data_IF_347142830378
#
_entry.id   IF_347142830378
#
_cell.length_a   1.000
_cell.length_b   1.000
_cell.length_c   1.000
_cell.angle_alpha   90.00
_cell.angle_beta   90.00
_cell.angle_gamma   90.00
#
_symmetry.space_group_name_H-M   'P 1'
#
loop_
_entity.id
_entity.type
_entity.pdbx_description
1 polymer ?
#
# COMPACT_ATOMS: atom_id res chain seq x y z
N UNK A 1 -29.86 -8.18 11.90
CA UNK A 1 -29.18 -8.99 10.68
C UNK A 1 -27.35 -8.98 11.03
N UNK A 2 -27.63 -10.76 11.33
CA UNK A 2 -25.54 -10.38 11.56
C UNK A 2 -25.02 -10.67 10.25
N UNK A 3 -24.41 -9.86 10.51
CA UNK A 3 -23.32 -9.23 9.22
C UNK A 3 -22.47 -10.16 9.20
N UNK A 4 -22.10 -11.51 8.26
CA UNK A 4 -21.21 -11.99 7.63
C UNK A 4 -20.02 -11.67 6.99
N UNK A 5 -18.73 -11.38 7.46
CA UNK A 5 -17.53 -10.58 6.58
C UNK A 5 -16.91 -12.31 6.72
N UNK A 6 -16.82 -12.53 5.56
CA UNK A 6 -16.40 -13.88 4.24
C UNK A 6 -15.10 -13.13 3.86
N UNK A 7 -13.92 -13.05 5.06
CA UNK A 7 -12.44 -12.43 4.07
C UNK A 7 -12.10 -14.02 3.30
N UNK A 8 -12.24 -13.81 2.13
CA UNK A 8 -11.50 -14.43 1.13
C UNK A 8 -9.54 -14.68 1.20
N UNK A 9 -9.67 -15.43 1.86
CA UNK A 9 -7.71 -15.52 1.88
C UNK A 9 -7.27 -16.16 1.14
N UNK A 10 -6.32 -15.65 -0.19
CA UNK A 10 -5.29 -16.09 -1.14
C UNK A 10 -4.51 -17.12 -0.42
N UNK A 11 -4.04 -18.06 -0.31
CA UNK A 11 -2.59 -18.80 0.24
C UNK A 11 -1.65 -19.54 -0.66
N UNK A 12 -0.67 -18.91 -1.22
CA UNK A 12 0.42 -19.77 -2.01
C UNK A 12 1.19 -20.37 -1.24
N UNK A 13 1.60 -21.75 -1.45
CA UNK A 13 2.21 -22.38 -0.59
C UNK A 13 3.99 -21.99 -0.76
N UNK A 14 4.07 -21.29 -1.65
CA UNK A 14 5.36 -21.51 -2.04
C UNK A 14 6.18 -19.99 -1.80
N UNK A 15 5.22 -18.61 -1.54
CA UNK A 15 5.54 -17.15 -1.27
C UNK A 15 5.30 -16.80 0.10
N UNK A 16 6.52 -16.00 0.34
CA UNK A 16 6.05 -15.49 1.74
C UNK A 16 5.00 -13.95 2.23
N UNK A 17 4.32 -13.85 2.88
CA UNK A 17 3.67 -13.16 3.22
C UNK A 17 3.82 -11.56 2.92
N UNK A 18 3.16 -10.66 2.96
CA UNK A 18 3.22 -9.39 2.65
C UNK A 18 4.07 -9.15 3.99
N UNK A 19 5.57 -8.13 4.12
CA UNK A 19 5.82 -7.23 5.17
C UNK A 19 5.93 -5.86 5.17
N UNK A 20 5.40 -5.24 6.26
CA UNK A 20 5.67 -3.84 6.11
C UNK A 20 6.11 -3.39 7.49
N UNK A 21 7.50 -2.79 7.07
CA UNK A 21 8.74 -2.30 8.09
C UNK A 21 8.17 -1.00 8.84
N UNK A 22 7.25 -0.15 10.02
CA UNK A 22 7.22 1.02 10.16
C UNK A 22 8.87 0.99 11.00
N UNK A 23 9.48 2.11 10.64
CA UNK A 23 10.78 3.08 11.12
C UNK A 23 10.11 4.34 11.84
N UNK A 24 9.76 4.37 13.28
CA UNK A 24 9.36 5.52 13.79
C UNK A 24 10.89 6.02 14.40
N UNK A 25 11.22 7.51 13.87
CA UNK A 25 12.07 8.12 14.32
C UNK A 25 11.92 8.97 15.48
N UNK A 26 13.16 9.16 16.35
CA UNK A 26 12.78 10.12 17.45
C UNK A 26 11.38 11.34 17.95
N UNK A 27 11.80 12.01 16.13
CA UNK A 27 11.11 13.30 15.94
C UNK A 27 9.08 12.62 16.04
N UNK A 28 8.89 11.41 16.01
CA UNK A 28 7.52 10.44 15.97
C UNK A 28 7.12 10.57 14.10
N UNK A 29 8.21 11.19 13.77
CA UNK A 29 8.14 11.04 11.76
C UNK A 29 8.44 9.04 11.59
N UNK A 30 7.33 8.58 11.06
CA UNK A 30 7.17 7.50 10.91
C UNK A 30 7.92 7.28 8.92
N UNK A 31 8.98 6.36 8.58
CA UNK A 31 8.89 5.89 7.24
C UNK A 31 8.94 4.10 7.07
N UNK A 32 8.16 4.13 5.96
CA UNK A 32 6.97 2.62 5.91
C UNK A 32 7.88 2.01 5.11
N UNK A 33 8.63 0.71 5.26
CA UNK A 33 8.80 0.05 3.85
C UNK A 33 8.41 -1.04 3.69
N UNK A 34 7.53 -1.12 2.44
CA UNK A 34 6.27 -2.71 1.96
C UNK A 34 7.45 -3.40 1.55
N UNK A 35 7.19 -4.72 1.30
CA UNK A 35 7.51 -6.00 0.59
C UNK A 35 6.41 -6.54 0.28
N UNK A 36 6.10 -6.03 -1.23
CA UNK A 36 4.14 -6.69 -1.31
C UNK A 36 4.34 -8.03 -1.45
N UNK A 37 5.32 -9.28 -1.81
CA UNK A 37 5.28 -10.54 -1.98
C UNK A 37 3.86 -10.89 -2.37
N UNK A 38 3.41 -11.79 -1.52
CA UNK A 38 2.26 -12.54 -2.33
C UNK A 38 0.69 -11.53 -2.87
N UNK A 39 0.71 -10.13 -2.16
CA UNK A 39 0.07 -9.24 -3.11
C UNK A 39 -0.26 -9.05 -3.99
N UNK A 40 1.02 -9.04 -4.08
CA UNK A 40 1.85 -8.64 -5.99
C UNK A 40 1.04 -9.31 -7.02
N UNK A 41 0.93 -10.73 -6.68
CA UNK A 41 0.58 -11.91 -6.94
C UNK A 41 -1.55 -11.85 -7.47
N UNK A 42 -1.89 -11.03 -6.70
CA UNK A 42 -3.56 -10.33 -7.10
C UNK A 42 -3.13 -9.35 -8.26
N UNK A 43 -3.46 -10.50 -9.41
CA UNK A 43 -3.73 -9.41 -10.84
C UNK A 43 -5.53 -10.00 -11.39
N UNK A 44 -5.13 -9.02 -12.85
CA UNK A 44 -7.02 -9.44 -13.18
C UNK A 44 -6.67 -11.34 -13.20
N UNK A 45 -6.39 -11.54 -13.40
CA UNK A 45 -6.58 -13.38 -13.78
C UNK A 45 -6.41 -13.81 -12.45
N UNK A 46 -5.84 -13.51 -11.06
CA UNK A 46 -6.43 -14.26 -10.12
C UNK A 46 -7.46 -13.83 -9.76
N UNK A 47 -7.72 -12.66 -9.97
CA UNK A 47 -9.37 -12.46 -9.22
C UNK A 47 -10.10 -12.98 -10.04
N UNK A 48 -9.93 -12.75 -11.53
CA UNK A 48 -11.07 -13.59 -12.21
C UNK A 48 -11.35 -15.47 -11.43
N UNK A 49 -10.30 -16.02 -11.33
CA UNK A 49 -10.12 -17.17 -10.88
C UNK A 49 -10.83 -17.13 -9.55
N UNK A 50 -9.91 -16.24 -8.32
CA UNK A 50 -10.17 -17.33 -7.44
C UNK A 50 -10.92 -16.14 -6.53
N UNK A 51 -11.34 -15.11 -6.77
CA UNK A 51 -12.33 -13.98 -6.50
C UNK A 51 -13.67 -13.81 -6.79
N UNK A 52 -13.53 -13.42 -7.93
CA UNK A 52 -14.94 -13.26 -8.91
C UNK A 52 -16.39 -14.70 -8.43
N UNK A 53 -16.01 -15.78 -8.26
CA UNK A 53 -16.83 -17.03 -7.68
C UNK A 53 -17.85 -16.42 -6.65
N UNK A 54 -17.03 -16.35 -5.60
CA UNK A 54 -17.47 -15.87 -4.03
C UNK A 54 -18.16 -14.43 -4.05
N UNK A 55 -17.69 -13.52 -4.74
CA UNK A 55 -18.27 -11.88 -4.85
C UNK A 55 -19.96 -12.02 -5.88
N UNK A 56 -19.63 -13.03 -6.49
CA UNK A 56 -20.98 -13.45 -7.61
C UNK A 56 -22.03 -13.92 -6.54
N UNK A 57 -21.75 -15.05 -6.00
CA UNK A 57 -22.34 -15.80 -4.61
C UNK A 57 -23.05 -15.65 -3.52
N UNK A 58 -21.92 -14.61 -2.88
CA UNK A 58 -22.10 -14.33 -1.34
C UNK A 58 -21.81 -12.93 -1.02
N UNK A 59 -21.24 -11.86 -2.17
CA UNK A 59 -20.88 -10.78 -1.30
C UNK A 59 -22.06 -9.89 -1.50
N UNK A 60 -21.86 -9.25 -0.37
CA UNK A 60 -23.28 -8.55 -0.49
C UNK A 60 -22.16 -6.51 -0.25
N UNK A 61 -21.01 -6.69 -0.33
CA UNK A 61 -19.79 -5.73 -0.71
C UNK A 61 -18.37 -5.73 -1.36
N UNK A 62 -18.11 -5.59 -2.02
CA UNK A 62 -16.91 -5.60 -1.85
C UNK A 62 -15.73 -4.60 -1.79
N UNK A 63 -14.53 -4.40 -1.21
CA UNK A 63 -13.89 -3.38 -0.63
C UNK A 63 -12.18 -3.68 -0.84
N UNK A 64 -11.55 -2.13 -1.88
CA UNK A 64 -10.23 -2.63 -2.17
C UNK A 64 -9.73 -0.97 -1.95
N UNK A 65 -8.51 -1.19 -2.32
CA UNK A 65 -7.59 0.14 -2.25
C UNK A 65 -6.25 0.08 -3.53
N UNK A 66 -5.60 1.06 -3.52
CA UNK A 66 -4.32 1.33 -4.67
C UNK A 66 -3.29 1.54 -4.42
N UNK A 67 -2.87 1.16 -2.82
CA UNK A 67 -1.25 1.31 -2.54
C UNK A 67 -0.74 -0.49 -2.02
N UNK A 68 -1.22 -1.64 -2.12
CA UNK A 68 -1.56 -2.72 -1.70
C UNK A 68 -1.01 -4.13 -2.96
N UNK A 69 -2.03 -3.73 -4.03
CA UNK A 69 -2.61 -4.95 -4.93
C UNK A 69 -2.34 -3.82 -6.17
N UNK A 70 -2.31 -5.26 -7.36
CA UNK A 70 -1.61 -4.23 -8.56
C UNK A 70 -2.76 -3.93 -9.31
N UNK A 71 -3.08 -2.89 -9.89
CA UNK A 71 -3.93 -1.74 -10.17
C UNK A 71 -4.93 -2.83 -11.13
N UNK A 72 -4.61 -3.90 -11.99
CA UNK A 72 -5.19 -4.71 -12.56
C UNK A 72 -5.65 -5.68 -11.98
N UNK A 73 -5.27 -5.84 -10.61
CA UNK A 73 -6.44 -7.13 -9.91
C UNK A 73 -7.35 -5.90 -9.20
N UNK A 74 -6.96 -4.82 -8.79
CA UNK A 74 -7.84 -3.54 -8.20
C UNK A 74 -9.53 -3.56 -9.21
N UNK A 75 -9.24 -3.29 -10.38
CA UNK A 75 -9.72 -2.88 -11.51
C UNK A 75 -10.52 -3.66 -12.10
N UNK A 76 -10.09 -5.31 -11.97
CA UNK A 76 -11.20 -6.32 -12.54
C UNK A 76 -11.82 -6.80 -11.01
N UNK A 77 -11.49 -6.71 -9.70
CA UNK A 77 -12.02 -6.68 -8.52
C UNK A 77 -13.34 -5.95 -8.68
N UNK A 78 -13.16 -4.31 -8.90
CA UNK A 78 -14.38 -3.61 -9.49
C UNK A 78 -14.94 -4.00 -10.29
N UNK A 79 -14.88 -4.19 -11.58
CA UNK A 79 -15.54 -4.94 -12.83
C UNK A 79 -16.11 -6.15 -12.32
N UNK A 80 -15.86 -7.53 -11.62
CA UNK A 80 -16.48 -8.31 -10.72
C UNK A 80 -17.54 -8.03 -9.83
N UNK A 81 -17.53 -7.09 -9.75
CA UNK A 81 -18.32 -6.31 -8.74
C UNK A 81 -19.30 -5.59 -9.19
N UNK A 82 -18.97 -5.11 -10.26
CA UNK A 82 -19.97 -4.48 -10.82
C UNK A 82 -20.96 -5.66 -11.92
N UNK A 83 -20.37 -6.58 -12.61
CA UNK A 83 -21.06 -7.52 -12.52
C UNK A 83 -22.38 -8.22 -12.23
N UNK A 84 -22.08 -8.75 -11.11
CA UNK A 84 -22.94 -9.11 -9.61
C UNK A 84 -23.56 -8.09 -9.21
N UNK A 85 -23.93 -6.79 -9.44
CA UNK A 85 -24.77 -5.77 -8.97
C UNK A 85 -24.41 -5.55 -7.47
N UNK A 86 -23.24 -5.85 -7.00
CA UNK A 86 -22.67 -5.39 -5.64
C UNK A 86 -21.86 -4.62 -5.07
N UNK A 87 -22.30 -3.69 -4.05
CA UNK A 87 -21.84 -2.53 -3.82
C UNK A 87 -20.25 -2.64 -3.68
N UNK A 88 -19.21 -1.51 -4.86
CA UNK A 88 -18.02 -1.85 -4.26
C UNK A 88 -17.37 -0.51 -3.00
N UNK A 89 -16.32 -0.55 -2.89
CA UNK A 89 -15.54 0.92 -2.09
C UNK A 89 -14.26 0.16 -2.48
N UNK A 90 -13.68 1.54 -3.24
CA UNK A 90 -12.07 2.58 -3.09
C UNK A 90 -11.77 3.09 -2.28
N UNK A 91 -10.56 2.26 -1.58
CA UNK A 91 -9.74 3.59 -0.99
C UNK A 91 -9.02 4.15 -1.36
N UNK A 92 -8.49 5.18 -1.54
CA UNK A 92 -7.74 6.05 -1.93
C UNK A 92 -6.81 6.52 -0.66
N UNK A 93 -6.32 5.55 -0.46
CA UNK A 93 -5.76 5.67 0.89
C UNK A 93 -3.78 6.65 0.83
N UNK A 94 -3.50 6.16 -0.24
CA UNK A 94 -2.10 6.92 -1.03
C UNK A 94 -2.87 8.01 -1.99
N UNK A 95 -1.72 9.02 -2.42
CA UNK A 95 -2.24 9.80 -3.93
C UNK A 95 -1.89 8.72 -5.23
N UNK A 96 -2.93 8.93 -5.75
CA UNK A 96 -2.64 8.64 -7.43
C UNK A 96 -1.28 8.05 -7.67
N UNK A 97 -0.57 9.17 -8.10
CA UNK A 97 1.06 9.48 -8.20
C UNK A 97 1.95 8.44 -7.17
N UNK A 98 1.89 8.25 -6.00
CA UNK A 98 2.54 7.13 -5.28
C UNK A 98 2.12 5.89 -5.44
N UNK A 99 0.86 5.45 -5.68
CA UNK A 99 0.62 4.23 -6.61
C UNK A 99 1.27 3.92 -8.19
N UNK A 100 1.63 4.88 -9.09
CA UNK A 100 2.17 4.27 -10.12
C UNK A 100 4.00 4.87 -10.01
N UNK A 101 3.92 5.90 -9.62
CA UNK A 101 5.72 6.46 -8.97
C UNK A 101 6.71 5.43 -8.03
N UNK A 102 5.83 5.31 -6.94
CA UNK A 102 6.43 5.01 -5.85
C UNK A 102 6.21 3.68 -5.49
N UNK A 103 5.14 2.98 -5.83
CA UNK A 103 4.75 1.92 -5.62
C UNK A 103 4.71 0.76 -6.83
N UNK A 104 4.62 1.19 -8.28
CA UNK A 104 4.67 0.76 -8.63
C UNK A 104 3.58 -0.12 -9.64
N UNK A 105 2.21 0.01 -8.82
CA UNK A 105 1.05 -0.70 -8.91
C UNK A 105 0.54 -0.87 -10.39
N UNK A 106 0.53 0.54 -11.20
CA UNK A 106 0.44 0.06 -12.20
C UNK A 106 0.38 1.68 -12.64
N UNK A 107 -0.70 2.08 -13.90
CA UNK A 107 -0.51 3.61 -14.15
C UNK A 107 -1.65 4.37 -13.88
N UNK A 108 -1.44 5.82 -14.34
CA UNK A 108 -2.47 6.93 -13.47
C UNK A 108 -3.82 6.46 -14.23
N UNK A 109 -3.42 6.10 -15.58
CA UNK A 109 -4.84 5.43 -16.34
C UNK A 109 -5.53 4.23 -15.83
N UNK A 110 -5.14 3.41 -15.06
CA UNK A 110 -5.65 2.36 -14.65
C UNK A 110 -5.99 3.06 -12.97
N UNK A 111 -5.55 3.97 -12.76
CA UNK A 111 -6.34 4.59 -11.13
C UNK A 111 -7.83 5.09 -11.87
N UNK A 112 -7.47 6.28 -12.76
CA UNK A 112 -8.74 6.52 -13.14
C UNK A 112 -10.24 5.81 -13.52
N UNK A 113 -9.34 4.44 -13.98
CA UNK A 113 -10.35 3.62 -14.64
C UNK A 113 -11.17 2.69 -13.42
N UNK A 114 -10.58 2.56 -12.30
CA UNK A 114 -10.77 2.07 -10.66
C UNK A 114 -11.45 2.95 -10.31
N UNK A 115 -11.19 4.28 -10.16
CA UNK A 115 -12.33 5.19 -9.38
C UNK A 115 -13.49 5.30 -10.43
N UNK A 116 -13.66 5.15 -11.65
CA UNK A 116 -14.83 5.51 -12.77
C UNK A 116 -16.02 4.06 -12.52
N UNK A 117 -14.97 2.89 -12.13
CA UNK A 117 -15.49 1.92 -11.89
C UNK A 117 -16.29 1.99 -10.37
N UNK A 118 -15.80 2.24 -9.17
CA UNK A 118 -16.23 2.05 -8.11
C UNK A 118 -17.58 2.68 -7.84
N UNK A 119 -18.09 2.46 -6.76
CA UNK A 119 -19.56 2.91 -6.62
C UNK A 119 -19.50 3.74 -5.02
N UNK A 120 -18.64 3.52 -4.69
CA UNK A 120 -17.86 4.58 -3.31
C UNK A 120 -16.51 4.83 -3.67
N UNK A 121 -15.67 5.92 -2.94
CA UNK A 121 -14.48 6.47 -3.14
C UNK A 121 -14.37 6.66 -1.35
N UNK A 122 -13.74 5.91 -0.80
CA UNK A 122 -12.80 7.18 0.31
C UNK A 122 -11.30 7.29 0.05
N UNK A 123 -11.11 8.35 -0.39
CA UNK A 123 -10.03 9.19 -0.28
C UNK A 123 -9.41 10.13 0.61
N UNK A 124 -8.34 9.96 1.08
CA UNK A 124 -7.16 11.06 2.10
C UNK A 124 -7.87 12.59 1.43
N UNK A 125 -7.34 13.55 2.26
CA UNK A 125 -7.62 14.92 1.24
C UNK A 125 -6.88 15.29 0.29
N UNK A 126 -5.79 14.72 0.41
CA UNK A 126 -4.27 14.79 -0.59
C UNK A 126 -4.72 13.78 -1.46
N UNK A 127 -4.96 12.75 -1.79
CA UNK A 127 -5.16 11.62 -2.85
C UNK A 127 -6.66 12.52 -3.67
N UNK A 128 -7.63 12.72 -3.10
CA UNK A 128 -8.98 13.60 -3.41
C UNK A 128 -8.58 14.59 -4.38
N UNK A 129 -7.58 15.56 -3.95
CA UNK A 129 -7.43 16.93 -4.61
C UNK A 129 -6.25 16.46 -5.52
N UNK A 130 -5.81 15.30 -5.76
CA UNK A 130 -4.23 15.02 -7.12
C UNK A 130 -5.67 14.32 -7.92
N UNK A 131 -6.64 13.86 -7.45
CA UNK A 131 -7.34 12.87 -8.36
C UNK A 131 -8.49 14.15 -9.23
N UNK A 132 -8.73 14.98 -8.76
CA UNK A 132 -9.19 16.11 -8.98
C UNK A 132 -8.51 16.61 -10.06
N UNK A 133 -6.91 17.41 -9.64
CA UNK A 133 -5.87 17.73 -10.49
C UNK A 133 -6.12 16.92 -12.14
N UNK A 134 -5.82 15.65 -11.79
CA UNK A 134 -5.66 14.77 -12.85
C UNK A 134 -6.66 14.37 -13.86
N UNK A 135 -8.18 14.46 -13.44
CA UNK A 135 -8.88 14.18 -14.15
C UNK A 135 -10.03 15.70 -15.10
N UNK A 136 -9.67 16.85 -14.02
CA UNK A 136 -9.83 17.68 -14.54
C UNK A 136 -9.31 19.34 -14.69
N UNK A 137 -7.43 19.28 -14.24
CA UNK A 137 -6.49 19.83 -14.67
C UNK A 137 -6.24 20.58 -13.77
N UNK A 138 -5.21 21.31 -13.52
CA UNK A 138 -4.17 21.71 -12.04
C UNK A 138 -5.08 23.41 -11.27
N UNK A 139 -5.95 23.99 -12.07
CA UNK A 139 -6.37 25.08 -11.65
C UNK A 139 -8.07 24.13 -10.52
N UNK A 140 -8.34 23.57 -10.32
CA UNK A 140 -9.43 22.72 -9.59
C UNK A 140 -8.97 22.10 -8.46
N UNK A 141 -7.99 21.53 -7.90
CA UNK A 141 -7.80 20.77 -7.11
C UNK A 141 -7.70 21.50 -5.90
N UNK A 142 -7.50 23.27 -6.08
CA UNK A 142 -7.44 23.84 -4.65
C UNK A 142 -9.06 24.54 -4.66
N UNK A 143 -10.14 23.89 -3.58
CA UNK A 143 -11.21 24.11 -3.36
C UNK A 143 -11.57 24.31 -1.78
N UNK A 144 -12.64 24.06 -0.96
CA UNK A 144 -13.08 24.09 0.13
C UNK A 144 -13.51 22.45 -0.15
N UNK A 145 -13.20 21.39 0.78
CA UNK A 145 -13.31 19.93 0.50
C UNK A 145 -14.12 19.70 0.28
N UNK A 146 -15.38 20.64 1.13
CA UNK A 146 -16.87 20.24 0.18
C UNK A 146 -17.03 19.97 -1.45
N UNK A 147 -16.26 20.85 -1.71
CA UNK A 147 -16.20 21.11 -3.49
C UNK A 147 -15.68 20.21 -4.12
N UNK A 148 -14.53 19.84 -3.72
CA UNK A 148 -13.71 19.02 -3.78
C UNK A 148 -14.37 17.54 -4.12
N UNK A 149 -15.29 17.10 -2.70
CA UNK A 149 -15.79 16.14 -2.52
C UNK A 149 -16.87 16.00 -4.04
N UNK A 150 -17.99 16.73 -3.95
CA UNK A 150 -19.03 16.91 -4.94
C UNK A 150 -18.18 17.09 -5.93
N UNK A 151 -17.22 17.29 -6.84
CA UNK A 151 -16.90 17.65 -7.75
C UNK A 151 -16.01 16.11 -8.45
N UNK A 152 -15.68 15.39 -7.02
CA UNK A 152 -15.08 13.57 -7.21
C UNK A 152 -16.27 12.71 -7.65
N UNK A 153 -17.66 13.04 -6.96
CA UNK A 153 -18.55 12.86 -7.44
C UNK A 153 -19.32 12.93 -8.89
N UNK A 154 -18.67 13.90 -9.63
CA UNK A 154 -19.16 13.99 -11.06
C UNK A 154 -18.12 13.46 -11.61
N UNK A 155 -17.00 13.44 -11.62
CA UNK A 155 -15.90 13.14 -11.92
C UNK A 155 -16.12 11.49 -12.33
N UNK A 156 -16.12 11.20 -11.39
CA UNK A 156 -16.48 9.52 -10.88
C UNK A 156 -17.52 9.29 -11.71
N UNK A 157 -18.70 9.64 -11.26
CA UNK A 157 -19.62 9.31 -11.39
C UNK A 157 -20.39 7.69 -10.40
N UNK A 158 -19.39 7.98 -9.11
CA UNK A 158 -19.48 7.43 -7.79
C UNK A 158 -20.92 7.93 -7.27
N UNK A 159 -21.29 6.80 -6.61
CA UNK A 159 -22.73 7.21 -5.58
C UNK A 159 -22.30 7.74 -4.02
N UNK A 160 -21.31 7.68 -3.74
CA UNK A 160 -20.90 8.06 -2.45
C UNK A 160 -19.44 8.39 -3.02
N UNK A 161 -18.91 9.64 -2.34
CA UNK A 161 -17.47 9.93 -2.06
C UNK A 161 -17.60 10.66 -0.35
N UNK A 162 -16.51 9.86 0.48
CA UNK A 162 -16.42 9.49 1.81
C UNK A 162 -15.02 9.99 2.34
N UNK A 163 -14.67 11.87 2.02
CA UNK A 163 -13.01 12.08 2.03
C UNK A 163 -12.87 12.45 3.25
N UNK A 164 -11.77 12.24 4.04
CA UNK A 164 -10.99 12.27 5.08
C UNK A 164 -10.20 13.45 5.01
N UNK A 165 -10.16 14.39 6.11
CA UNK A 165 -9.13 15.73 6.90
C UNK A 165 -8.77 15.24 7.55
N UNK A 166 -8.49 14.01 8.04
CA UNK A 166 -7.38 13.87 9.46
C UNK A 166 -8.02 14.06 10.40
N UNK A 167 -7.38 14.47 11.49
CA UNK A 167 -8.31 15.32 12.77
C UNK A 167 -9.14 15.79 12.65
N UNK A 168 -9.19 16.74 11.76
CA UNK A 168 -10.33 17.89 11.75
C UNK A 168 -12.02 17.48 11.52
N UNK A 169 -12.07 16.93 10.46
CA UNK A 169 -13.28 16.30 9.95
C UNK A 169 -12.85 15.51 8.94
N UNK A 170 -14.72 14.86 8.47
CA UNK A 170 -14.70 14.15 7.11
C UNK A 170 -16.05 14.77 6.61
N UNK A 171 -15.85 14.20 5.25
CA UNK A 171 -17.10 15.30 4.12
C UNK A 171 -17.45 13.88 3.10
N UNK A 172 -18.77 14.12 3.31
CA UNK A 172 -19.53 12.62 2.21
C UNK A 172 -20.40 13.32 1.22
N UNK A 173 -20.33 13.25 0.08
CA UNK A 173 -20.92 13.85 -1.06
C UNK A 173 -21.57 12.78 -1.67
N UNK A 174 -22.57 12.91 -2.08
CA UNK A 174 -23.63 12.41 -2.81
C UNK A 174 -24.06 13.15 -3.82
N UNK A 175 -24.79 12.78 -5.34
CA UNK A 175 -24.81 13.64 -6.40
C UNK A 175 -25.77 14.49 -5.55
N UNK A 176 -26.70 14.99 -4.70
CA UNK A 176 -27.33 15.99 -4.30
C UNK A 176 -26.58 16.74 -3.26
N UNK A 177 -26.09 16.70 -2.64
CA UNK A 177 -25.80 16.54 -0.95
C UNK A 177 -24.47 16.75 -0.38
N UNK A 178 -23.98 17.59 0.04
CA UNK A 178 -22.85 17.40 0.91
C UNK A 178 -22.94 17.91 2.04
N UNK A 179 -21.89 17.18 3.19
CA UNK A 179 -22.35 17.27 4.65
C UNK A 179 -20.97 17.59 4.74
N UNK A 180 -20.23 17.81 5.70
CA UNK A 180 -19.35 17.83 6.70
C UNK A 180 -19.53 17.21 8.13
N UNK A 181 -18.34 16.59 8.58
CA UNK A 181 -19.02 15.80 9.68
C UNK A 181 -17.73 16.06 10.51
N UNK A 182 -17.87 16.78 11.81
CA UNK A 182 -16.57 16.91 12.80
C UNK A 182 -16.34 15.63 13.55
N UNK A 183 -15.31 14.87 14.05
CA UNK A 183 -15.23 13.94 14.80
C UNK A 183 -15.44 13.47 15.92
N UNK A 184 -15.90 13.03 17.35
CA UNK A 184 -15.94 13.26 18.64
C UNK A 184 -15.06 13.00 19.34
N UNK A 185 -14.79 13.91 20.29
CA UNK A 185 -13.88 14.58 21.15
C UNK A 185 -12.54 13.30 21.23
N UNK A 186 -11.45 13.79 20.62
CA UNK A 186 -10.67 12.30 21.30
C UNK A 186 -9.77 13.67 22.74
N UNK A 187 -9.22 12.30 23.32
CA UNK A 187 -8.62 13.12 24.33
C UNK A 187 -6.97 12.82 24.36
N UNK A 188 -6.51 12.24 23.72
CA UNK A 188 -5.04 11.92 23.24
C UNK A 188 -5.08 10.91 21.94
N UNK A 189 -4.71 11.82 20.89
CA UNK A 189 -3.74 10.84 20.04
C UNK A 189 -2.24 10.34 20.30
N UNK A 190 -2.23 9.20 20.47
CA UNK A 190 -1.35 8.07 20.25
C UNK A 190 -0.86 7.82 19.01
N UNK A 191 -1.75 6.98 18.45
CA UNK A 191 -0.76 6.40 16.69
C UNK A 191 -2.07 6.80 15.88
N UNK A 192 -1.98 7.10 14.65
CA UNK A 192 -2.82 7.86 13.62
C UNK A 192 -2.72 6.41 12.68
N UNK A 193 -2.23 5.06 12.64
CA UNK A 193 -1.96 4.22 11.78
C UNK A 193 -3.31 3.72 11.77
N UNK A 194 -3.49 2.77 10.88
CA UNK A 194 -5.23 1.97 10.65
C UNK A 194 -6.18 3.22 10.74
N UNK A 195 -6.16 4.78 11.18
CA UNK A 195 -7.45 5.75 11.03
C UNK A 195 -7.93 5.74 9.90
N UNK A 196 -7.74 5.33 8.96
CA UNK A 196 -8.39 5.49 7.36
C UNK A 196 -9.01 4.61 6.69
N UNK A 197 -8.71 3.16 7.76
CA UNK A 197 -9.21 2.14 7.33
C UNK A 197 -10.13 1.58 8.87
N UNK A 198 -10.11 2.35 9.75
CA UNK A 198 -10.81 2.02 10.97
C UNK A 198 -12.18 3.20 10.85
N UNK A 199 -12.18 4.16 9.75
CA UNK A 199 -13.35 4.85 9.47
C UNK A 199 -14.04 4.29 8.26
N UNK A 200 -13.23 3.41 7.29
CA UNK A 200 -13.25 2.81 6.14
C UNK A 200 -14.28 1.94 6.54
N UNK A 201 -13.76 1.20 8.03
CA UNK A 201 -14.91 -0.31 8.45
C UNK A 201 -15.80 0.33 9.27
N UNK A 202 -15.99 1.86 9.77
CA UNK A 202 -17.26 2.43 10.31
C UNK A 202 -18.00 3.01 9.15
N UNK A 203 -18.05 3.21 7.98
CA UNK A 203 -18.51 3.35 6.88
C UNK A 203 -19.72 2.28 6.59
N UNK A 204 -18.63 1.02 6.26
CA UNK A 204 -19.17 -0.17 6.24
C UNK A 204 -20.83 -0.24 7.20
N UNK A 205 -19.82 -0.46 8.30
CA UNK A 205 -20.61 -0.79 9.52
C UNK A 205 -22.04 0.21 9.30
N UNK A 206 -21.82 1.35 8.63
CA UNK A 206 -23.27 2.53 8.53
C UNK A 206 -24.36 1.96 7.67
N UNK A 207 -23.21 1.94 6.37
CA UNK A 207 -24.16 1.21 5.10
C UNK A 207 -24.93 0.24 5.11
N UNK A 208 -24.38 -0.60 6.21
CA UNK A 208 -24.83 -2.59 6.31
C UNK A 208 -26.21 -1.85 7.07
N UNK A 209 -25.76 -1.00 8.14
CA UNK A 209 -26.94 -1.02 9.05
C UNK A 209 -27.93 -0.62 8.79
N UNK A 210 -27.85 0.29 8.16
CA UNK A 210 -28.63 0.94 6.97
C UNK A 210 -29.58 -0.06 5.86
N UNK A 211 -29.17 -0.84 5.68
CA UNK A 211 -29.33 -1.64 4.55
C UNK A 211 -28.86 -1.10 3.19
N UNK A 212 -28.02 -0.09 2.96
CA UNK A 212 -27.73 0.85 2.02
C UNK A 212 -27.12 2.04 2.14
N UNK A 213 -26.89 3.15 0.89
CA UNK A 213 -26.15 4.00 0.75
C UNK A 213 -27.61 5.38 1.18
N UNK A 214 -27.21 5.91 2.31
CA UNK A 214 -28.25 7.22 2.54
C UNK A 214 -28.63 8.11 1.51
N UNK A 215 -30.10 8.33 1.48
CA UNK A 215 -30.59 9.35 0.29
C UNK A 215 -30.76 10.56 0.64
N UNK A 216 -30.84 10.60 1.92
CA UNK A 216 -30.75 12.01 2.21
C UNK A 216 -29.42 12.71 3.52
N UNK A 217 -30.01 13.99 4.09
CA UNK A 217 -28.87 15.03 4.30
C UNK A 217 -28.75 14.43 5.91
N UNK A 218 -29.37 14.02 6.30
CA UNK A 218 -29.11 13.27 7.85
C UNK A 218 -28.97 11.97 8.01
N UNK A 219 -28.67 10.81 7.07
CA UNK A 219 -28.06 9.99 7.08
C UNK A 219 -26.74 9.56 6.53
N UNK A 220 -26.47 10.92 5.24
CA UNK A 220 -25.07 11.27 4.74
C UNK A 220 -24.36 11.56 6.53
N UNK A 221 -24.78 12.43 7.16
CA UNK A 221 -24.56 13.05 8.58
C UNK A 221 -24.19 12.01 9.57
N UNK A 222 -25.00 11.29 9.54
CA UNK A 222 -24.82 9.65 10.48
C UNK A 222 -23.78 8.72 10.44
N UNK A 223 -23.50 8.63 8.57
CA UNK A 223 -23.04 7.31 8.16
C UNK A 223 -21.59 8.19 8.33
N UNK A 224 -21.75 9.65 8.06
CA UNK A 224 -20.01 10.53 9.04
C UNK A 224 -19.29 10.44 10.19
N UNK A 225 -20.58 10.33 11.28
CA UNK A 225 -20.52 10.30 12.67
C UNK A 225 -20.16 9.04 13.04
N UNK A 226 -21.05 7.38 12.50
CA UNK A 226 -19.97 6.46 12.83
C UNK A 226 -18.76 6.51 12.29
N UNK A 227 -18.55 6.51 10.89
CA UNK A 227 -16.87 6.29 10.41
C UNK A 227 -16.07 7.40 11.18
N UNK A 228 -16.06 8.24 11.33
CA UNK A 228 -15.66 9.30 13.00
C UNK A 228 -15.71 8.78 14.05
N UNK A 229 -16.44 8.26 14.26
CA UNK A 229 -16.37 7.29 16.02
C UNK A 229 -14.93 6.29 15.74
N UNK A 230 -15.38 5.02 14.86
CA UNK A 230 -14.28 4.30 14.14
C UNK A 230 -12.87 5.07 14.45
N UNK A 231 -12.56 5.74 13.31
CA UNK A 231 -11.19 6.67 12.97
C UNK A 231 -10.49 7.29 14.44
N UNK A 232 -11.71 7.82 14.65
CA UNK A 232 -11.07 8.50 16.45
C UNK A 232 -11.02 7.40 17.41
N UNK A 233 -11.60 6.42 17.53
CA UNK A 233 -11.10 5.39 18.32
C UNK A 233 -10.25 4.29 18.42
N UNK A 234 -9.27 4.61 17.04
CA UNK A 234 -8.28 4.08 16.48
C UNK A 234 -7.17 4.66 17.01
N UNK A 235 -7.41 6.08 16.77
CA UNK A 235 -6.58 6.96 17.34
C UNK A 235 -5.81 6.90 18.67
N UNK A 236 -6.60 6.38 19.23
CA UNK A 236 -6.61 6.62 20.37
C UNK A 236 -5.72 4.80 21.33
N UNK A 237 -5.04 3.92 20.46
CA UNK A 237 -4.71 2.49 20.76
C UNK A 237 -3.48 2.30 19.52
N UNK A 238 -2.51 2.18 19.99
CA UNK A 238 -1.07 1.74 19.42
C UNK A 238 -1.74 0.54 18.33
N UNK A 239 -0.61 1.03 17.10
CA UNK A 239 -0.81 -0.75 16.22
C UNK A 239 -1.93 -0.34 15.04
N UNK A 240 -2.85 0.27 14.93
CA UNK A 240 -3.79 0.42 14.18
C UNK A 240 -5.09 -0.72 14.34
N UNK A 241 -4.63 -1.37 15.19
CA UNK A 241 -5.27 -2.67 15.31
C UNK A 241 -6.58 -2.53 16.46
N UNK A 242 -7.39 -3.56 16.23
CA UNK A 242 -8.73 -3.84 17.00
C UNK A 242 -8.29 -3.83 18.35
N UNK A 243 -8.63 -3.34 19.37
CA UNK A 243 -8.20 -3.19 20.72
C UNK A 243 -9.63 -3.29 21.30
N UNK A 244 -9.76 -3.51 22.74
CA UNK A 244 -10.50 -3.69 23.58
C UNK A 244 -10.73 -2.00 24.17
N UNK A 245 -9.92 -1.19 24.17
CA UNK A 245 -9.54 -0.17 24.49
C UNK A 245 -10.75 0.55 23.04
N UNK A 246 -9.98 0.13 22.22
CA UNK A 246 -11.22 0.70 20.86
C UNK A 246 -12.39 0.75 21.06
N UNK A 247 -12.23 -0.34 21.40
CA UNK A 247 -14.07 -0.91 21.45
C UNK A 247 -15.04 -0.54 22.17
N UNK A 248 -14.43 -0.27 23.80
CA UNK A 248 -15.06 0.60 24.68
C UNK A 248 -15.46 1.78 24.29
N UNK A 249 -14.22 2.66 23.71
CA UNK A 249 -14.18 4.25 22.89
C UNK A 249 -15.51 4.01 22.21
N UNK A 250 -15.77 3.45 21.06
CA UNK A 250 -16.80 2.93 20.50
C UNK A 250 -18.28 2.79 20.52
N UNK A 251 -18.25 2.23 21.65
CA UNK A 251 -19.47 2.09 22.76
C UNK A 251 -20.22 3.52 23.52
N UNK A 252 -18.87 4.00 23.96
CA UNK A 252 -19.30 5.49 24.42
C UNK A 252 -19.65 6.59 23.15
N UNK A 253 -18.77 6.72 21.59
CA UNK A 253 -19.22 7.38 21.07
C UNK A 253 -20.59 6.78 20.19
N UNK A 254 -20.62 5.79 19.99
CA UNK A 254 -21.88 5.42 19.60
C UNK A 254 -22.66 4.10 20.43
N UNK A 255 -23.37 4.53 21.63
CA UNK A 255 -23.90 3.89 22.23
C UNK A 255 -24.93 2.68 21.99
N UNK A 256 -25.86 2.93 20.90
CA UNK A 256 -26.45 2.37 20.01
C UNK A 256 -25.73 1.37 18.72
N UNK A 257 -24.66 1.35 19.10
CA UNK A 257 -23.79 0.17 18.71
C UNK A 257 -24.06 -1.20 18.94
N UNK A 258 -24.94 -1.90 18.50
CA UNK A 258 -24.68 -3.14 18.94
C UNK A 258 -23.43 -4.30 18.21
N UNK A 259 -22.33 -4.21 18.83
CA UNK A 259 -20.93 -5.17 17.77
C UNK A 259 -21.80 -6.27 18.76
N UNK A 260 -21.44 -7.65 17.72
CA UNK A 260 -21.76 -8.83 17.94
C UNK A 260 -20.89 -9.14 19.06
N UNK A 261 -21.18 -10.27 20.46
CA UNK A 261 -20.32 -10.89 21.29
C UNK A 261 -19.65 -11.81 20.41
N UNK A 262 -18.84 -11.15 19.66
CA UNK A 262 -17.43 -12.09 19.12
C UNK A 262 -16.84 -12.00 20.12
N UNK A 263 -16.47 -13.05 20.66
CA UNK A 263 -16.00 -13.58 21.82
C UNK A 263 -14.28 -13.60 21.03
N UNK A 264 -13.49 -12.72 21.86
CA UNK A 264 -12.43 -12.90 21.03
C UNK A 264 -11.86 -14.25 21.94
N UNK A 265 -12.25 -15.73 21.11
CA UNK A 265 -10.78 -16.10 21.02
C UNK A 265 -10.30 -15.26 20.08
N UNK A 266 -9.19 -14.40 20.18
CA UNK A 266 -7.68 -14.32 20.86
C UNK A 266 -7.34 -15.85 21.08
N UNK A 267 -7.95 -17.03 20.10
CA UNK A 267 -7.99 -18.24 20.25
C UNK A 267 -6.37 -18.40 19.97
N UNK A 268 -5.56 -17.94 21.06
CA UNK A 268 -4.24 -18.08 20.71
C UNK A 268 -3.47 -16.89 19.96
N UNK A 269 -2.74 -16.24 20.34
CA UNK A 269 -1.88 -15.33 19.29
C UNK A 269 -0.93 -16.12 18.15
N UNK A 270 -1.35 -17.20 18.35
CA UNK A 270 -0.47 -18.78 17.09
C UNK A 270 -0.32 -17.80 15.92
N UNK A 271 -1.50 -17.20 15.33
CA UNK A 271 -1.05 -16.79 13.80
C UNK A 271 0.05 -15.25 14.13
N UNK A 272 -0.15 -14.40 15.21
CA UNK A 272 0.78 -13.52 14.79
C UNK A 272 2.47 -14.15 15.82
N UNK A 273 2.16 -15.07 16.74
CA UNK A 273 3.49 -15.73 17.17
C UNK A 273 4.08 -16.52 15.70
N UNK A 274 3.09 -17.30 15.07
CA UNK A 274 3.88 -17.86 13.97
C UNK A 274 4.23 -17.44 12.61
N UNK A 275 3.68 -16.02 12.34
CA UNK A 275 4.28 -14.57 11.53
C UNK A 275 5.12 -14.17 12.30
N UNK A 276 5.75 -14.09 13.45
CA UNK A 276 6.85 -13.73 14.17
C UNK A 276 7.72 -14.99 14.56
N UNK A 277 7.19 -15.70 14.22
CA UNK A 277 8.92 -16.96 14.30
C UNK A 277 8.95 -16.97 13.06
N UNK A 278 8.05 -17.18 11.88
CA UNK A 278 8.51 -16.72 10.36
C UNK A 278 9.48 -16.18 10.07
N UNK A 279 9.13 -14.38 10.57
CA UNK A 279 10.09 -13.73 10.33
C UNK A 279 11.03 -13.44 10.99
N UNK A 280 11.03 -13.98 12.28
CA UNK A 280 12.73 -14.54 13.08
C UNK A 280 13.36 -15.19 12.11
N UNK A 281 12.46 -16.23 12.26
CA UNK A 281 13.10 -17.77 10.88
C UNK A 281 14.05 -16.71 9.82
N UNK A 282 13.33 -15.92 9.04
CA UNK A 282 13.31 -15.39 7.59
C UNK A 282 14.69 -14.44 7.76
N UNK A 283 14.65 -13.49 9.14
CA UNK A 283 15.69 -13.30 9.50
C UNK A 283 16.99 -13.77 9.84
N UNK A 284 16.68 -15.05 10.77
CA UNK A 284 18.20 -15.65 11.31
C UNK A 284 18.48 -16.61 9.90
N UNK A 285 17.75 -16.81 9.13
CA UNK A 285 18.44 -17.39 7.54
C UNK A 285 18.65 -16.18 7.48
N UNK A 286 18.91 -15.25 7.15
CA UNK A 286 19.72 -14.35 6.32
C UNK A 286 20.88 -13.99 7.33
N UNK A 287 20.52 -13.99 8.55
CA UNK A 287 21.69 -13.77 9.52
C UNK A 287 22.59 -15.49 9.25
N UNK A 288 22.66 -16.44 9.04
CA UNK A 288 22.86 -17.60 8.59
C UNK A 288 23.43 -17.62 7.25
N UNK A 289 23.29 -17.22 6.24
CA UNK A 289 23.66 -16.69 5.12
C UNK A 289 24.88 -15.87 5.16
N UNK A 290 24.66 -14.96 6.05
CA UNK A 290 25.67 -13.75 5.98
C UNK A 290 27.06 -14.79 6.25
N UNK A 291 28.15 -14.20 5.53
CA UNK A 291 29.43 -14.25 5.44
C UNK A 291 30.22 -12.61 6.12
N UNK A 292 30.53 -13.24 7.03
CA UNK A 292 30.91 -11.06 7.68
C UNK A 292 32.28 -10.96 7.38
N UNK A 293 33.02 -12.00 6.37
CA UNK A 293 34.35 -11.70 6.36
C UNK A 293 33.96 -10.81 4.47
N UNK A 294 32.94 -11.52 3.91
CA UNK A 294 32.76 -11.24 2.78
C UNK A 294 32.38 -9.99 2.99
N UNK A 295 30.78 -9.84 3.78
CA UNK A 295 30.54 -8.51 3.64
C UNK A 295 31.50 -7.33 3.96
N UNK A 296 32.57 -7.49 4.89
CA UNK A 296 33.48 -6.54 5.12
C UNK A 296 34.05 -6.23 4.17
N UNK A 297 34.48 -7.12 3.44
CA UNK A 297 35.42 -7.09 2.22
C UNK A 297 34.61 -6.34 1.16
N UNK A 298 32.80 -6.84 1.20
CA UNK A 298 32.39 -5.70 -0.02
C UNK A 298 32.16 -4.27 0.30
N UNK A 299 31.90 -3.96 1.69
CA UNK A 299 31.75 -2.96 2.67
C UNK A 299 33.04 -1.81 2.02
N UNK A 300 34.03 -2.56 1.89
CA UNK A 300 35.79 -2.07 2.11
C UNK A 300 35.47 -1.48 0.47
N UNK A 301 35.20 -2.76 -0.17
CA UNK A 301 35.22 -2.08 -1.68
C UNK A 301 34.75 -0.75 -2.25
N UNK A 302 33.23 -0.56 -1.54
CA UNK A 302 32.61 0.01 -2.06
C UNK A 302 33.28 1.88 -1.18
N UNK A 303 33.81 1.50 0.14
CA UNK A 303 34.73 2.76 0.42
C UNK A 303 35.37 3.02 0.16
N UNK A 304 36.38 2.61 -0.41
CA UNK A 304 37.57 2.92 -1.42
C UNK A 304 37.58 3.46 -3.01
N UNK A 305 36.17 2.96 -2.84
CA UNK A 305 35.88 3.73 -4.44
C UNK A 305 36.04 5.08 -4.21
N UNK A 306 36.72 5.63 -5.59
CA UNK A 306 36.84 7.45 -5.43
C UNK A 306 36.35 7.85 -7.17
N UNK A 307 35.40 7.07 -7.79
CA UNK A 307 34.79 7.39 -8.82
C UNK A 307 33.28 6.81 -8.58
N UNK A 308 32.93 6.06 -9.55
CA UNK A 308 31.50 5.66 -9.57
C UNK A 308 31.10 4.24 -8.96
N UNK A 309 30.43 3.47 -8.52
CA UNK A 309 29.83 2.24 -7.93
C UNK A 309 28.66 1.93 -9.30
N UNK A 310 28.91 1.09 -10.09
CA UNK A 310 28.27 0.82 -10.99
C UNK A 310 27.35 -0.54 -10.14
N UNK A 311 25.91 -0.50 -10.61
CA UNK A 311 25.40 -1.76 -10.33
C UNK A 311 24.61 -1.94 -11.59
N UNK A 312 25.06 -3.51 -11.84
CA UNK A 312 24.04 -4.30 -12.69
C UNK A 312 23.75 -5.59 -12.34
N UNK A 313 22.71 -5.37 -12.97
CA UNK A 313 21.58 -6.82 -13.09
C UNK A 313 20.42 -7.07 -14.50
N UNK A 314 20.05 -8.61 -14.43
CA UNK A 314 19.39 -8.35 -15.59
C UNK A 314 17.83 -9.07 -14.55
N UNK A 315 16.82 -8.26 -14.96
CA UNK A 315 15.25 -8.70 -15.09
C UNK A 315 15.14 -8.04 -13.87
N UNK A 316 14.54 -8.77 -12.89
CA UNK A 316 14.10 -8.67 -11.40
C UNK A 316 15.58 -8.41 -10.81
N UNK A 317 17.02 -8.70 -10.83
CA UNK A 317 18.18 -8.74 -10.43
C UNK A 317 18.43 -7.33 -11.32
N UNK A 318 17.98 -6.64 -11.86
CA UNK A 318 18.55 -5.33 -12.30
C UNK A 318 17.47 -4.48 -11.53
N UNK A 319 16.61 -4.81 -11.61
CA UNK A 319 15.38 -3.79 -10.61
C UNK A 319 15.97 -3.64 -9.36
N UNK A 320 16.09 -4.52 -8.44
CA UNK A 320 17.14 -4.70 -7.35
C UNK A 320 18.46 -3.98 -7.25
N UNK A 321 19.03 -4.04 -8.16
CA UNK A 321 20.62 -3.44 -8.68
C UNK A 321 20.26 -1.62 -8.90
N UNK A 322 19.17 -1.04 -9.84
CA UNK A 322 18.59 -0.17 -9.60
C UNK A 322 18.35 0.62 -8.36
N UNK A 323 17.52 -0.17 -7.47
CA UNK A 323 16.90 0.69 -6.21
C UNK A 323 18.72 0.47 -5.23
N UNK A 324 19.14 -0.21 -5.30
CA UNK A 324 20.45 -0.68 -4.98
C UNK A 324 21.49 0.85 -5.03
N UNK A 325 21.48 0.84 -6.59
CA UNK A 325 22.27 2.48 -6.96
C UNK A 325 21.82 3.91 -5.87
N UNK A 326 20.33 3.92 -6.13
CA UNK A 326 19.63 4.78 -5.25
C UNK A 326 19.77 5.03 -4.19
N UNK A 327 20.11 3.29 -3.33
CA UNK A 327 19.85 3.49 -1.94
C UNK A 327 22.06 4.17 -1.66
N UNK A 328 22.61 3.87 -2.55
CA UNK A 328 24.37 4.29 -2.37
C UNK A 328 24.08 5.85 -2.57
N UNK A 329 23.57 6.33 -3.86
CA UNK A 329 23.68 7.64 -4.08
C UNK A 329 23.19 8.31 -2.56
N UNK A 330 22.34 7.80 -1.78
CA UNK A 330 20.95 8.81 -0.73
C UNK A 330 22.52 8.40 0.13
N UNK A 331 23.09 7.64 0.50
CA UNK A 331 24.58 7.56 1.77
C UNK A 331 25.74 8.49 0.54
N UNK A 332 25.43 9.21 -0.26
CA UNK A 332 26.62 10.17 -0.59
C UNK A 332 27.90 9.58 -1.41
N UNK A 333 27.49 8.08 -2.01
CA UNK A 333 27.86 7.48 -2.77
C UNK A 333 27.89 7.38 -4.34
N UNK A 334 28.49 7.94 -5.32
CA UNK A 334 28.56 8.27 -6.16
C UNK A 334 28.35 6.62 -7.36
N UNK A 335 26.51 7.14 -7.53
CA UNK A 335 26.57 5.22 -8.27
C UNK A 335 25.03 5.56 -9.35
N UNK A 336 25.39 4.17 -10.27
CA UNK A 336 24.65 4.37 -11.21
C UNK A 336 24.45 2.74 -11.85
N UNK A 337 22.54 2.41 -12.06
CA UNK A 337 22.70 1.47 -12.52
C UNK A 337 23.06 1.15 -13.98
N UNK A 338 23.72 -0.01 -14.34
CA UNK A 338 23.66 0.03 -15.98
C UNK A 338 23.13 -1.65 -16.14
N UNK A 339 22.12 -1.67 -17.10
CA UNK A 339 21.76 -2.93 -17.46
C UNK A 339 23.18 -4.15 -17.86
N UNK A 340 22.89 -5.40 -17.25
CA UNK A 340 24.10 -6.47 -17.54
C UNK A 340 24.46 -6.44 -19.04
N UNK A 341 23.42 -6.34 -20.16
CA UNK A 341 23.71 -6.74 -21.10
C UNK A 341 24.49 -5.14 -22.04
N UNK A 342 24.30 -4.23 -21.17
CA UNK A 342 24.64 -3.00 -22.35
C UNK A 342 26.06 -2.67 -21.81
N UNK A 343 26.78 -3.20 -20.90
CA UNK A 343 28.20 -3.64 -20.96
C UNK A 343 28.82 -3.88 -22.16
N UNK A 344 28.37 -5.24 -22.66
CA UNK A 344 28.96 -5.67 -24.18
C UNK A 344 28.83 -4.82 -25.49
N UNK A 345 27.78 -4.13 -25.21
CA UNK A 345 27.42 -2.99 -26.28
C UNK A 345 27.53 -1.71 -26.34
N UNK A 346 28.57 -1.09 -25.65
CA UNK A 346 30.10 -0.04 -25.64
C UNK A 346 30.23 0.63 -24.45
N UNK A 347 29.03 -0.16 -22.68
CA UNK A 347 29.33 1.11 -21.74
C UNK A 347 30.58 0.70 -21.04
N UNK A 348 31.19 -0.48 -21.24
CA UNK A 348 32.56 -0.63 -21.39
C UNK A 348 33.34 0.48 -20.92
N UNK A 349 32.84 1.32 -21.49
CA UNK A 349 34.40 2.67 -21.94
C UNK A 349 34.07 3.40 -21.27
N UNK A 350 32.41 3.86 -20.42
CA UNK A 350 32.15 4.69 -19.03
C UNK A 350 32.78 4.17 -17.42
N UNK A 351 33.74 2.89 -17.71
CA UNK A 351 34.28 2.38 -16.57
C UNK A 351 36.15 2.71 -16.34
N UNK A 352 36.23 3.70 -15.26
CA UNK A 352 37.92 3.96 -15.21
C UNK A 352 38.43 2.96 -13.89
N UNK A 353 39.34 2.28 -14.85
CA UNK A 353 40.18 1.53 -14.29
C UNK A 353 40.60 1.67 -12.52
N UNK A 354 40.96 1.11 -11.39
CA UNK A 354 41.25 1.85 -10.15
C UNK A 354 40.60 2.95 -9.92
N UNK A 355 39.83 3.19 -10.37
CA UNK A 355 38.75 3.94 -9.47
C UNK A 355 37.14 3.93 -9.09
N UNK A 356 36.63 3.23 -10.38
CA UNK A 356 35.57 2.79 -10.21
C UNK A 356 35.14 1.13 -9.62
N UNK A 357 33.94 0.63 -9.08
CA UNK A 357 33.64 -0.48 -8.23
C UNK A 357 32.50 -0.69 -9.28
N UNK A 358 32.44 -2.27 -10.22
CA UNK A 358 31.48 -2.83 -10.71
C UNK A 358 30.26 -3.71 -9.82
N UNK A 359 29.24 -3.70 -8.95
CA UNK A 359 28.53 -4.66 -8.46
C UNK A 359 27.64 -5.35 -9.21
N UNK A 360 27.94 -6.29 -9.95
CA UNK A 360 26.96 -7.60 -10.24
C UNK A 360 26.05 -8.06 -9.43
N UNK A 361 24.83 -8.11 -9.71
CA UNK A 361 23.36 -8.76 -8.69
C UNK A 361 23.02 -9.71 -9.79
N UNK A 362 23.01 -11.24 -9.11
CA UNK A 362 22.31 -12.32 -9.82
C UNK A 362 22.23 -13.34 -8.95
N UNK A 363 20.61 -13.89 -9.99
CA UNK A 363 19.94 -14.96 -8.73
C UNK A 363 20.93 -15.93 -9.29
N UNK A 364 21.50 -16.51 -8.57
CA UNK A 364 22.16 -17.53 -8.31
C UNK A 364 23.61 -17.65 -9.14
N UNK A 365 24.41 -16.26 -9.49
CA UNK A 365 25.46 -16.37 -9.67
C UNK A 365 26.18 -16.40 -11.44
N UNK A 366 25.34 -17.35 -11.99
CA UNK A 366 25.97 -17.85 -13.17
C UNK A 366 25.05 -17.17 -14.62
N UNK A 367 24.31 -15.79 -13.99
CA UNK A 367 23.44 -14.76 -15.37
C UNK A 367 24.60 -14.79 -16.34
N UNK A 368 24.31 -15.61 -17.63
CA UNK A 368 25.09 -15.34 -18.59
C UNK A 368 25.90 -13.83 -18.84
N UNK A 369 24.72 -12.60 -19.05
CA UNK A 369 25.38 -11.30 -19.36
C UNK A 369 25.82 -10.85 -18.23
N UNK A 370 26.01 -11.14 -17.24
CA UNK A 370 26.73 -10.84 -15.97
C UNK A 370 27.93 -11.64 -15.65
N UNK A 371 27.93 -12.61 -16.23
CA UNK A 371 29.17 -13.43 -16.13
C UNK A 371 30.36 -12.64 -17.77
N UNK A 372 29.39 -12.81 -18.90
CA UNK A 372 30.03 -12.50 -19.80
C UNK A 372 30.62 -10.79 -19.60
N UNK A 373 29.90 -9.81 -19.08
CA UNK A 373 30.04 -8.37 -19.11
C UNK A 373 31.73 -8.63 -17.85
N UNK A 374 31.21 -9.55 -16.70
CA UNK A 374 32.65 -9.40 -15.92
C UNK A 374 34.01 -10.24 -16.39
N UNK A 375 34.01 -10.79 -17.82
CA UNK A 375 34.97 -11.51 -17.86
C UNK A 375 35.81 -10.03 -18.34
N UNK A 376 34.95 -8.96 -19.29
CA UNK A 376 35.35 -8.03 -19.70
C UNK A 376 36.30 -6.82 -19.22
N UNK A 377 35.81 -6.60 -17.70
CA UNK A 377 36.34 -6.10 -16.67
C UNK A 377 37.50 -6.53 -16.34
N UNK A 378 37.78 -8.01 -16.33
CA UNK A 378 38.96 -8.62 -15.08
C UNK A 378 40.49 -8.38 -16.08
N UNK A 379 41.06 -7.37 -16.11
CA UNK A 379 41.65 -7.01 -15.98
C UNK A 379 42.81 -7.10 -14.80
N UNK A 380 41.98 -6.88 -13.57
CA UNK A 380 42.26 -7.34 -11.83
C UNK A 380 41.12 -7.23 -11.10
N UNK A 381 40.64 -8.47 -11.10
CA UNK A 381 39.38 -8.98 -10.25
C UNK A 381 39.87 -9.70 -8.84
N UNK A 382 39.83 -9.41 -7.98
CA UNK A 382 39.63 -9.97 -6.66
C UNK A 382 37.97 -10.74 -6.37
N UNK A 383 37.76 -11.35 -6.72
CA UNK A 383 36.26 -12.05 -6.69
C UNK A 383 35.97 -12.03 -5.17
N UNK A 384 34.79 -11.26 -5.13
CA UNK A 384 33.94 -11.48 -3.63
C UNK A 384 33.29 -12.59 -3.28
N UNK A 385 32.91 -13.50 -4.74
CA UNK A 385 32.32 -14.77 -4.04
C UNK A 385 32.75 -15.49 -5.12
#
# INVERSE_FOLDING_TARGET
MCMYICVCVYVEEEEKRKEGHVFIQDGGERSIMMAPAATSLITAEAVRVNFEPAIQQRASMVTTEISQVPLSGVLELLKAAKRAGVLSVLDLDIPPSVAEEEAELGTVEEVVECVKMADILKPGKEAAEELVSLMAGPHRSSGESGTVAEELVRLCGSKLVAMTNGGKDSVLANGSQVVEVAPPPVSEVVDTTGAGDAFLGGLIVGITREGGLPGDREGLRELGSIANAFGAACTQSIGGVPTTSSRDLLLQYLPGLELAQGGSDVGEMTGFHSSLASDQAAVSSVCSCLDDGKLQSFVTALNVCSGTIFTSGIGKSGAVSSRFAGSLSSLGLPSHFVSAAEWTHGDLGKVCAGRDVVVFLSHGGATRECVEAASYLSASLEWLF
#
